data_IF_797305388036
#
_entry.id   IF_797305388036
#
_cell.length_a   1.000
_cell.length_b   1.000
_cell.length_c   1.000
_cell.angle_alpha   90.00
_cell.angle_beta   90.00
_cell.angle_gamma   90.00
#
_symmetry.space_group_name_H-M   'P 1'
#
loop_
_entity.id
_entity.type
_entity.pdbx_description
1 polymer ?
#
# COMPACT_ATOMS: atom_id res chain seq x y z
N UNK A 1 20.20 11.78 -0.66
CA UNK A 1 19.04 11.07 -0.23
C UNK A 1 18.04 11.00 1.45
N UNK A 2 17.17 11.89 0.88
CA UNK A 2 16.48 12.57 2.41
C UNK A 2 16.53 11.07 3.67
N UNK A 3 16.54 9.81 3.26
CA UNK A 3 16.67 8.74 3.84
C UNK A 3 17.71 8.29 4.10
N UNK A 4 19.03 8.57 2.79
CA UNK A 4 19.91 7.80 2.79
C UNK A 4 21.07 7.01 4.17
N UNK A 5 20.70 8.34 5.46
CA UNK A 5 21.24 7.53 6.72
C UNK A 5 20.70 6.48 7.26
N UNK A 6 19.09 6.28 7.09
CA UNK A 6 18.35 4.82 7.95
C UNK A 6 18.75 3.47 7.25
N UNK A 7 18.90 2.59 7.62
CA UNK A 7 19.23 1.44 8.07
C UNK A 7 18.19 0.73 6.87
N UNK A 8 18.73 0.51 6.15
CA UNK A 8 17.76 -0.59 4.43
C UNK A 8 18.64 -1.59 4.13
N UNK A 9 17.18 -2.75 4.07
CA UNK A 9 17.74 -3.93 3.02
C UNK A 9 17.13 -3.83 1.70
N UNK A 10 18.10 -4.29 0.74
CA UNK A 10 17.36 -4.27 -0.60
C UNK A 10 16.42 -5.62 -0.76
N UNK A 11 15.21 -5.54 -0.70
CA UNK A 11 13.92 -6.52 -1.06
C UNK A 11 13.71 -6.81 -2.42
N UNK A 12 13.39 -5.20 -2.90
CA UNK A 12 12.40 -4.82 -3.97
C UNK A 12 13.10 -4.57 -5.01
N UNK A 13 12.49 -4.54 -6.31
CA UNK A 13 13.28 -4.49 -7.86
C UNK A 13 12.70 -2.89 -7.87
N UNK A 14 14.32 -2.39 -7.80
CA UNK A 14 13.67 -0.95 -7.78
C UNK A 14 15.01 -0.49 -8.64
N UNK A 15 14.81 0.58 -9.81
CA UNK A 15 13.39 1.75 -9.30
C UNK A 15 12.34 0.93 -9.93
N UNK A 16 11.18 1.02 -9.84
CA UNK A 16 9.93 0.75 -10.11
C UNK A 16 9.47 1.29 -11.69
N UNK A 17 8.73 0.81 -12.72
CA UNK A 17 8.48 1.21 -13.63
C UNK A 17 7.30 2.94 -13.84
N UNK A 18 7.81 3.95 -14.44
CA UNK A 18 7.15 4.77 -14.52
C UNK A 18 6.87 4.65 -16.02
N UNK A 19 5.34 4.77 -16.33
CA UNK A 19 5.08 4.32 -18.06
C UNK A 19 3.37 5.31 -18.00
N UNK A 20 3.24 5.82 -19.66
CA UNK A 20 2.50 6.85 -19.84
C UNK A 20 1.24 5.32 -20.35
N UNK A 21 0.00 6.03 -19.53
CA UNK A 21 -1.76 5.03 -19.98
C UNK A 21 -2.19 6.03 -21.64
N UNK A 22 -1.70 5.97 -22.41
CA UNK A 22 -2.00 6.24 -23.38
C UNK A 22 -3.63 6.23 -23.64
N UNK A 23 -3.79 5.05 -23.70
CA UNK A 23 -5.13 4.20 -24.15
C UNK A 23 -6.37 4.21 -23.35
N UNK A 24 -5.84 4.29 -22.08
CA UNK A 24 -7.23 4.65 -20.94
C UNK A 24 -7.26 6.36 -20.96
N UNK A 25 -6.06 6.79 -21.20
CA UNK A 25 -6.24 8.46 -21.36
C UNK A 25 -7.25 8.71 -22.51
N UNK A 26 -7.05 8.22 -23.49
CA UNK A 26 -8.14 8.27 -24.46
C UNK A 26 -9.16 7.96 -24.33
N UNK A 27 -9.48 6.75 -23.78
CA UNK A 27 -10.74 6.11 -23.13
C UNK A 27 -11.59 7.13 -22.46
N UNK A 28 -10.64 7.63 -21.40
CA UNK A 28 -11.29 8.54 -20.12
C UNK A 28 -11.58 10.58 -21.16
N UNK A 29 -11.17 10.43 -22.07
CA UNK A 29 -11.04 11.91 -22.44
C UNK A 29 -10.24 12.35 -22.60
N UNK A 30 -9.25 12.10 -22.68
CA UNK A 30 -7.99 12.65 -23.14
C UNK A 30 -6.87 13.26 -21.70
N UNK A 31 -6.97 12.90 -20.72
CA UNK A 31 -6.70 13.46 -19.28
C UNK A 31 -5.21 12.35 -19.73
N UNK A 32 -4.46 13.23 -19.21
CA UNK A 32 -3.07 12.69 -19.09
C UNK A 32 -2.50 12.01 -18.01
N UNK A 33 -2.38 10.85 -18.18
CA UNK A 33 -2.60 9.52 -17.52
C UNK A 33 -0.98 8.74 -17.35
N UNK A 34 -0.60 8.75 -15.83
CA UNK A 34 0.72 7.70 -16.09
C UNK A 34 0.53 6.49 -14.55
N UNK A 35 1.13 5.73 -14.87
CA UNK A 35 1.31 4.52 -13.68
C UNK A 35 2.58 4.79 -13.51
N UNK A 36 2.88 4.59 -11.64
CA UNK A 36 4.11 4.15 -11.00
C UNK A 36 3.64 2.43 -11.03
N UNK A 37 4.85 1.75 -11.39
CA UNK A 37 4.42 0.13 -11.29
C UNK A 37 4.62 -0.57 -9.44
N UNK A 38 4.41 0.08 -8.52
CA UNK A 38 4.29 -0.72 -7.31
C UNK A 38 4.37 -1.93 -6.85
N UNK A 39 3.01 -2.79 -7.96
CA UNK A 39 3.13 -4.30 -7.75
C UNK A 39 4.50 -4.66 -8.24
N UNK A 40 5.16 -4.51 -9.52
CA UNK A 40 6.25 -5.22 -9.75
C UNK A 40 7.47 -4.75 -8.80
N UNK A 41 7.58 -4.32 -6.92
CA UNK A 41 8.57 -4.89 -6.24
C UNK A 41 9.08 -5.80 -6.13
N UNK A 42 7.99 -6.99 -6.85
CA UNK A 42 8.76 -8.73 -6.60
C UNK A 42 8.54 -10.06 -5.62
N UNK A 43 8.59 -8.50 -4.36
CA UNK A 43 8.74 -10.12 -3.21
C UNK A 43 7.76 -10.77 -2.93
N UNK A 44 7.30 -11.62 -3.32
CA UNK A 44 6.23 -12.64 -2.87
C UNK A 44 5.09 -12.50 -3.83
N UNK A 45 5.43 -11.91 -5.24
CA UNK A 45 4.41 -11.10 -6.07
C UNK A 45 4.04 -9.36 -6.22
N UNK A 46 4.97 -9.29 -5.63
CA UNK A 46 5.52 -7.56 -5.20
C UNK A 46 3.74 -6.62 -4.34
N UNK A 47 4.28 -5.72 -5.00
CA UNK A 47 3.26 -4.67 -4.10
C UNK A 47 4.28 -3.81 -3.14
N UNK A 48 3.21 -2.45 -2.63
CA UNK A 48 3.42 -1.57 -2.20
C UNK A 48 4.51 -1.37 -0.58
N UNK A 49 4.13 -2.94 -0.20
CA UNK A 49 4.71 -2.76 1.56
C UNK A 49 6.31 -3.35 1.51
N UNK A 50 6.36 -3.78 0.40
CA UNK A 50 8.36 -4.75 -0.10
C UNK A 50 8.85 -3.07 0.18
N UNK A 51 8.47 -1.82 -0.19
CA UNK A 51 9.77 -1.06 -0.41
C UNK A 51 9.83 -0.73 1.76
N UNK A 52 8.34 -0.38 2.28
CA UNK A 52 8.05 -0.46 3.71
C UNK A 52 9.24 -1.58 4.44
N UNK A 53 9.25 -2.56 4.19
CA UNK A 53 10.25 -4.06 4.28
C UNK A 53 11.22 -3.81 4.79
N UNK A 54 11.77 -2.91 3.72
CA UNK A 54 13.45 -3.08 3.55
C UNK A 54 13.92 -2.15 4.50
N UNK A 55 12.86 -0.97 5.43
CA UNK A 55 13.31 -0.72 6.46
C UNK A 55 13.41 -1.13 7.86
N UNK A 56 12.20 -1.57 7.78
CA UNK A 56 11.63 -2.72 9.19
C UNK A 56 12.20 -3.83 9.13
N UNK A 57 12.70 -4.44 8.49
CA UNK A 57 13.33 -5.45 8.28
C UNK A 57 14.89 -5.35 8.70
N UNK A 58 15.06 -4.34 8.18
CA UNK A 58 17.03 -3.80 8.70
C UNK A 58 16.70 -3.09 10.46
N UNK A 59 15.70 -2.70 10.51
CA UNK A 59 15.15 -2.20 11.96
C UNK A 59 15.24 -3.51 13.07
N UNK A 60 14.90 -4.38 12.66
CA UNK A 60 14.31 -6.08 13.28
C UNK A 60 15.79 -6.58 13.19
N UNK A 61 16.50 -6.72 12.09
CA UNK A 61 17.94 -7.07 12.47
C UNK A 61 19.19 -6.65 12.89
N UNK A 62 18.68 -5.30 13.15
CA UNK A 62 19.23 -4.15 14.12
C UNK A 62 19.06 -4.36 15.50
N UNK A 63 17.95 -4.70 15.73
CA UNK A 63 17.55 -5.32 17.54
C UNK A 63 17.27 -6.99 17.33
N UNK A 64 18.64 -7.64 16.33
CA UNK A 64 18.48 -8.97 16.54
C UNK A 64 17.46 -9.54 17.03
N UNK A 65 16.37 -9.12 16.13
CA UNK A 65 15.00 -10.06 16.40
C UNK A 65 14.87 -11.57 15.40
N UNK A 66 14.47 -12.38 15.25
CA UNK A 66 14.26 -13.72 14.99
C UNK A 66 13.25 -14.51 14.28
N UNK A 67 12.55 -13.44 14.57
CA UNK A 67 11.03 -13.78 14.10
C UNK A 67 9.81 -12.41 13.91
N UNK A 68 9.56 -12.12 13.18
CA UNK A 68 8.39 -11.31 12.47
C UNK A 68 6.49 -11.39 12.67
N UNK A 69 6.34 -10.77 13.53
CA UNK A 69 5.14 -10.98 13.72
C UNK A 69 4.11 -9.46 12.95
N UNK A 70 2.96 -9.66 12.69
CA UNK A 70 1.78 -8.69 12.22
C UNK A 70 0.88 -9.31 11.79
N UNK A 71 -0.38 -8.64 11.75
CA UNK A 71 -1.56 -8.94 11.64
C UNK A 71 -2.19 -8.56 10.12
N UNK A 72 -3.45 -8.44 9.87
CA UNK A 72 -4.31 -8.10 8.77
C UNK A 72 -5.36 -9.09 8.42
N UNK A 73 -6.29 -8.92 7.43
CA UNK A 73 -7.25 -9.64 7.13
C UNK A 73 -6.69 -10.48 6.51
N UNK A 74 -7.89 -11.88 5.92
CA UNK A 74 -7.58 -12.96 5.96
C UNK A 74 -6.90 -13.12 4.34
N UNK A 75 -6.76 -12.06 3.27
CA UNK A 75 -6.46 -11.64 2.60
C UNK A 75 -5.37 -10.28 2.30
N UNK A 76 -4.87 -10.25 3.00
CA UNK A 76 -3.67 -9.16 3.55
C UNK A 76 -2.77 -9.19 2.90
N UNK A 77 -2.13 -8.27 1.73
CA UNK A 77 -1.14 -7.90 1.21
C UNK A 77 0.10 -7.88 1.82
N UNK A 78 0.10 -6.98 3.19
CA UNK A 78 1.26 -7.06 4.24
C UNK A 78 1.58 -8.19 4.58
N UNK A 79 0.51 -8.67 5.48
CA UNK A 79 0.94 -10.12 5.72
C UNK A 79 1.73 -11.01 4.90
N UNK A 80 1.15 -10.94 3.77
CA UNK A 80 1.96 -11.76 2.63
C UNK A 80 3.74 -11.58 2.23
N UNK A 81 3.19 -10.17 2.01
CA UNK A 81 4.78 -9.50 1.69
C UNK A 81 6.03 -9.34 3.15
N UNK A 82 5.38 -9.55 4.45
CA UNK A 82 6.01 -9.74 5.93
C UNK A 82 6.45 -11.10 5.31
N UNK A 83 5.68 -12.46 5.42
CA UNK A 83 6.04 -13.85 4.91
C UNK A 83 6.76 -13.77 3.98
N UNK A 84 6.64 -12.90 3.28
CA UNK A 84 8.11 -12.92 2.04
C UNK A 84 8.96 -12.38 2.20
N UNK A 85 9.58 -11.46 2.85
CA UNK A 85 10.39 -10.86 3.39
C UNK A 85 11.09 -11.57 4.44
N UNK A 86 10.41 -12.47 5.42
CA UNK A 86 10.83 -13.36 6.23
C UNK A 86 11.57 -14.50 5.78
N UNK A 87 10.62 -15.24 5.15
CA UNK A 87 11.38 -16.39 4.09
C UNK A 87 12.64 -16.33 3.79
N UNK A 88 12.46 -14.95 2.64
CA UNK A 88 14.12 -14.14 2.21
C UNK A 88 15.34 -14.06 2.72
N UNK A 89 14.96 -13.36 4.44
CA UNK A 89 15.90 -12.37 5.21
C UNK A 89 16.19 -13.72 6.17
N UNK A 90 15.41 -14.86 6.78
CA UNK A 90 15.96 -16.24 7.46
C UNK A 90 15.18 -15.49 8.79
N UNK A 91 14.08 -14.92 8.58
CA UNK A 91 13.29 -14.88 10.07
C UNK A 91 12.14 -15.87 9.98
N UNK A 92 12.04 -16.46 11.20
CA UNK A 92 10.48 -16.75 11.40
C UNK A 92 9.46 -15.67 10.97
N UNK A 93 8.31 -16.20 10.93
CA UNK A 93 7.00 -15.46 10.57
C UNK A 93 5.56 -15.82 11.31
N UNK A 94 5.15 -14.85 11.98
CA UNK A 94 3.47 -15.41 12.32
C UNK A 94 3.01 -14.37 12.08
N UNK A 95 1.69 -14.81 11.60
CA UNK A 95 0.67 -13.99 10.51
C UNK A 95 -0.26 -13.86 12.02
N UNK A 96 -1.15 -12.62 12.48
CA UNK A 96 -2.22 -12.95 13.12
C UNK A 96 -3.39 -12.64 12.14
N UNK A 97 -4.27 -13.20 11.92
CA UNK A 97 -5.38 -12.97 10.93
C UNK A 97 -6.63 -12.89 11.41
N UNK A 98 -7.46 -11.80 11.08
CA UNK A 98 -8.72 -11.70 11.44
C UNK A 98 -9.98 -12.74 11.29
N UNK A 99 -10.64 -12.75 12.42
CA UNK A 99 -11.73 -13.95 12.19
C UNK A 99 -11.23 -15.20 11.82
N UNK A 100 -12.00 -15.95 11.42
CA UNK A 100 -11.90 -17.58 11.13
C UNK A 100 -11.21 -18.40 9.88
N UNK A 101 -10.80 -19.28 10.00
CA UNK A 101 -10.40 -19.92 8.83
C UNK A 101 -10.93 -19.93 7.60
N UNK A 102 -10.61 -19.00 6.79
CA UNK A 102 -11.43 -19.42 5.41
C UNK A 102 -10.92 -20.27 4.56
N UNK A 103 -11.59 -20.05 2.88
CA UNK A 103 -10.97 -20.84 1.89
C UNK A 103 -9.46 -20.26 1.40
N UNK A 104 -9.08 -21.49 1.53
CA UNK A 104 -7.68 -21.59 0.57
C UNK A 104 -7.00 -21.00 -0.21
N UNK A 105 -7.31 -19.82 -0.39
CA UNK A 105 -7.22 -18.99 -1.90
C UNK A 105 -6.12 -17.97 -1.51
N UNK A 106 -5.74 -17.34 -3.31
CA UNK A 106 -4.96 -15.97 -2.87
C UNK A 106 -3.89 -15.64 -1.73
N UNK A 107 -4.12 -14.72 -1.51
CA UNK A 107 -2.57 -14.43 -0.43
C UNK A 107 -2.50 -15.47 0.47
N UNK A 108 -3.42 -16.32 1.34
CA UNK A 108 -3.58 -17.60 1.88
C UNK A 108 -2.73 -18.73 1.75
N UNK A 109 -2.70 -19.08 0.31
CA UNK A 109 -2.40 -19.79 0.19
C UNK A 109 -0.48 -19.39 -0.08
N UNK A 110 -0.33 -17.73 -0.28
CA UNK A 110 0.54 -17.83 -0.72
C UNK A 110 1.92 -17.68 0.78
N UNK A 111 0.84 -17.77 1.79
CA UNK A 111 1.56 -17.49 2.94
C UNK A 111 1.81 -18.76 3.33
N UNK A 112 1.15 -19.56 3.05
CA UNK A 112 1.37 -21.52 3.73
C UNK A 112 2.89 -21.70 2.96
N UNK A 113 2.97 -21.30 1.68
CA UNK A 113 3.85 -21.92 0.37
C UNK A 113 4.84 -20.85 1.49
N UNK A 114 5.10 -19.71 1.56
CA UNK A 114 6.36 -18.81 2.08
C UNK A 114 6.70 -19.53 3.87
N UNK A 115 5.73 -20.43 4.30
CA UNK A 115 6.09 -20.88 5.95
C UNK A 115 6.22 -20.34 6.69
N UNK A 116 5.02 -19.08 6.60
CA UNK A 116 4.33 -18.58 7.77
C UNK A 116 3.63 -19.62 9.02
N UNK A 117 3.57 -19.37 10.08
CA UNK A 117 2.65 -19.83 11.23
C UNK A 117 1.54 -18.64 11.01
N UNK A 118 0.46 -19.13 10.84
CA UNK A 118 -0.82 -18.19 10.28
C UNK A 118 -1.93 -18.51 12.21
N UNK A 119 -1.62 -17.55 12.77
CA UNK A 119 -2.89 -17.69 13.85
C UNK A 119 -4.31 -16.75 13.41
N UNK A 120 -5.52 -17.39 13.50
CA UNK A 120 -6.37 -16.74 13.56
C UNK A 120 -7.16 -16.42 14.95
N UNK A 121 -7.45 -15.33 14.91
CA UNK A 121 -7.95 -14.47 16.06
C UNK A 121 -9.62 -14.99 16.37
N UNK A 122 -10.03 -15.59 15.58
CA UNK A 122 -11.53 -16.00 15.66
C UNK A 122 -12.48 -14.26 15.95
N UNK A 123 -12.96 -14.33 17.23
CA UNK A 123 -13.98 -14.10 17.95
C UNK A 123 -12.98 -12.53 18.28
N UNK A 124 -12.04 -12.76 18.78
CA UNK A 124 -10.81 -12.23 19.97
C UNK A 124 -10.43 -10.78 18.72
N UNK A 125 -10.33 -9.36 19.95
CA UNK A 125 -9.55 -8.73 19.43
C UNK A 125 -7.96 -8.93 18.52
N UNK A 126 -7.93 -8.47 17.52
CA UNK A 126 -6.88 -8.27 16.53
C UNK A 126 -5.69 -7.32 17.45
N UNK A 127 -5.77 -6.49 18.95
CA UNK A 127 -4.95 -6.27 19.75
C UNK A 127 -4.11 -7.05 20.29
N UNK A 128 -5.36 -7.72 20.85
CA UNK A 128 -5.21 -8.43 22.13
C UNK A 128 -4.66 -9.84 21.98
N UNK A 129 -4.80 -10.85 20.76
CA UNK A 129 -4.19 -11.54 19.97
C UNK A 129 -2.83 -11.32 19.98
N UNK A 130 -2.57 -10.18 19.22
CA UNK A 130 -1.11 -9.60 18.88
C UNK A 130 -0.48 -9.83 19.71
N UNK A 131 -0.66 -9.05 21.05
CA UNK A 131 -0.08 -8.76 22.17
C UNK A 131 0.22 -10.46 23.36
N UNK A 132 -0.77 -11.35 22.94
CA UNK A 132 -0.72 -12.48 23.58
C UNK A 132 0.40 -13.43 22.78
N UNK A 133 0.58 -13.33 21.56
CA UNK A 133 1.74 -13.76 20.68
C UNK A 133 2.55 -13.56 20.51
N UNK A 134 2.83 -11.85 20.77
CA UNK A 134 3.83 -11.77 21.01
C UNK A 134 4.36 -11.76 22.46
N UNK A 135 3.90 -11.70 23.46
CA UNK A 135 4.54 -12.48 24.70
C UNK A 135 4.80 -13.83 24.45
N UNK A 136 3.92 -14.22 24.13
CA UNK A 136 4.73 -16.13 23.83
C UNK A 136 5.56 -16.18 22.99
N UNK A 137 5.74 -15.20 21.83
CA UNK A 137 6.97 -15.47 21.31
C UNK A 137 8.39 -15.26 21.96
N UNK A 138 8.00 -14.25 22.65
CA UNK A 138 9.03 -13.77 23.55
C UNK A 138 9.62 -14.37 24.79
N UNK A 139 8.86 -14.90 25.58
CA UNK A 139 8.70 -15.72 26.39
C UNK A 139 9.44 -17.11 26.20
N UNK A 140 9.04 -17.71 24.73
CA UNK A 140 9.48 -18.65 24.12
C UNK A 140 11.06 -18.52 23.94
N UNK A 141 11.85 -17.33 23.74
CA UNK A 141 13.09 -17.14 23.83
C UNK A 141 13.25 -16.99 22.07
N UNK A 142 11.97 -16.64 20.98
CA UNK A 142 12.43 -16.53 20.01
C UNK A 142 12.19 -15.01 19.02
N UNK A 143 12.98 -14.23 19.86
CA UNK A 143 12.96 -12.53 20.15
C UNK A 143 12.44 -12.18 18.55
N UNK A 144 10.83 -11.77 18.78
CA UNK A 144 9.75 -11.59 18.00
C UNK A 144 9.94 -9.78 18.29
N UNK A 145 9.85 -9.31 16.37
CA UNK A 145 9.73 -8.09 16.40
C UNK A 145 8.46 -8.12 15.83
N UNK A 146 7.74 -7.05 16.26
CA UNK A 146 6.55 -6.47 15.79
C UNK A 146 6.01 -5.45 14.64
N UNK A 147 5.81 -5.91 13.52
CA UNK A 147 5.43 -4.97 12.45
C UNK A 147 3.89 -4.61 12.13
N UNK A 148 3.69 -3.16 12.61
CA UNK A 148 2.05 -2.71 12.68
C UNK A 148 1.94 -3.12 11.60
N UNK A 149 0.05 -3.07 11.77
CA UNK A 149 -0.69 -2.98 10.55
C UNK A 149 -0.43 -1.84 9.29
N UNK A 150 -0.22 -3.17 8.00
CA UNK A 150 0.14 -2.52 7.17
C UNK A 150 1.99 -1.46 6.66
N UNK A 151 2.45 -1.93 7.88
CA UNK A 151 4.13 -1.31 8.30
C UNK A 151 3.91 -0.01 8.34
N UNK A 152 2.81 0.55 9.22
CA UNK A 152 2.84 2.14 9.00
C UNK A 152 2.96 2.65 10.14
N UNK A 153 3.80 2.55 10.58
CA UNK A 153 5.11 3.57 11.31
C UNK A 153 6.46 4.86 10.98
N UNK A 154 6.74 5.27 11.61
CA UNK A 154 7.70 5.86 10.90
C UNK A 154 9.12 5.66 10.24
N UNK A 155 9.58 4.33 10.29
CA UNK A 155 10.41 3.57 9.59
C UNK A 155 9.61 3.29 8.33
N UNK A 156 8.61 2.79 8.63
CA UNK A 156 7.88 2.01 7.14
C UNK A 156 7.56 3.62 6.15
N UNK A 157 7.31 4.40 6.86
CA UNK A 157 6.74 5.82 6.26
C UNK A 157 8.13 6.46 5.57
N UNK A 158 9.07 6.93 5.95
CA UNK A 158 9.99 6.96 5.40
C UNK A 158 10.48 6.14 4.41
N UNK A 159 9.92 5.14 3.82
CA UNK A 159 10.05 4.14 2.47
C UNK A 159 9.59 4.89 1.74
N UNK A 160 8.47 5.60 1.70
CA UNK A 160 8.04 6.63 0.70
C UNK A 160 8.31 7.86 0.48
N UNK A 161 9.15 8.41 1.28
CA UNK A 161 10.10 9.26 1.28
C UNK A 161 10.35 9.28 0.03
N UNK A 162 11.44 7.85 0.25
CA UNK A 162 12.45 7.35 -0.66
C UNK A 162 11.79 7.01 -1.62
N UNK A 163 10.91 6.49 -1.92
CA UNK A 163 10.37 6.64 -3.24
C UNK A 163 9.54 7.67 -4.14
N UNK A 164 9.61 9.15 -2.98
CA UNK A 164 9.26 10.36 -4.01
C UNK A 164 10.76 10.52 -4.36
N UNK A 165 11.48 10.53 -4.13
CA UNK A 165 12.99 10.73 -4.17
C UNK A 165 13.40 9.89 -5.55
N UNK A 166 12.87 8.86 -5.78
CA UNK A 166 12.85 7.84 -6.68
C UNK A 166 11.73 8.58 -8.04
N UNK A 167 11.19 8.78 -7.91
CA UNK A 167 9.69 9.53 -8.61
C UNK A 167 10.47 10.61 -9.11
N UNK A 168 10.58 11.60 -8.65
CA UNK A 168 11.47 13.08 -8.75
C UNK A 168 12.66 12.76 -9.84
N UNK A 169 13.34 11.13 -9.55
CA UNK A 169 14.83 11.15 -10.10
C UNK A 169 14.28 10.50 -11.71
N UNK A 170 13.56 10.14 -11.37
CA UNK A 170 12.98 9.49 -12.91
C UNK A 170 12.38 10.66 -13.38
N UNK A 171 11.38 11.26 -12.96
CA UNK A 171 10.95 12.61 -13.89
C UNK A 171 11.80 13.16 -14.86
N UNK A 172 13.48 13.80 -14.19
CA UNK A 172 14.48 14.13 -14.51
C UNK A 172 14.86 13.58 -15.39
N UNK A 173 15.08 12.06 -15.31
CA UNK A 173 15.67 11.32 -15.94
C UNK A 173 14.92 11.31 -17.69
N UNK A 174 13.69 11.75 -17.86
CA UNK A 174 12.50 11.20 -18.65
C UNK A 174 12.31 12.92 -19.23
N UNK A 175 13.09 13.98 -18.61
CA UNK A 175 12.49 15.10 -19.00
C UNK A 175 11.39 15.61 -18.71
N UNK A 176 10.26 14.78 -17.58
CA UNK A 176 8.84 14.97 -17.40
C UNK A 176 8.57 16.14 -16.29
N UNK A 177 7.88 17.21 -16.91
CA UNK A 177 7.28 17.49 -15.98
C UNK A 177 6.25 17.39 -14.80
N UNK A 178 6.21 17.98 -13.25
CA UNK A 178 5.60 17.62 -12.35
C UNK A 178 3.98 17.04 -12.48
N UNK A 179 3.99 15.98 -11.85
CA UNK A 179 2.43 15.86 -11.73
C UNK A 179 1.50 16.69 -10.76
N UNK A 180 0.67 17.19 -11.57
CA UNK A 180 -0.38 17.71 -10.50
C UNK A 180 -0.83 16.67 -9.67
N UNK A 181 -1.23 15.30 -9.97
CA UNK A 181 -1.76 14.67 -8.28
C UNK A 181 -1.30 13.31 -8.98
N UNK A 182 -1.16 12.84 -7.59
CA UNK A 182 -0.84 11.20 -7.57
C UNK A 182 -1.84 10.76 -6.71
N UNK A 183 -2.77 9.64 -7.46
CA UNK A 183 -3.65 9.02 -6.80
C UNK A 183 -3.49 7.11 -6.71
N UNK A 184 -4.21 6.93 -5.47
CA UNK A 184 -4.07 5.79 -4.63
C UNK A 184 -4.44 5.13 -4.15
N UNK A 185 -4.57 4.38 -3.47
CA UNK A 185 -5.55 3.33 -2.41
C UNK A 185 -4.81 3.72 -1.32
N UNK A 186 -5.73 4.31 -0.05
CA UNK A 186 -5.13 4.76 1.59
C UNK A 186 -5.65 4.03 2.08
N UNK A 187 -4.99 3.26 3.76
CA UNK A 187 -6.27 2.65 4.39
C UNK A 187 -4.70 3.15 5.40
N UNK A 188 -3.94 2.35 5.86
CA UNK A 188 -3.20 2.16 7.22
C UNK A 188 -2.30 3.42 7.13
N UNK A 189 -2.35 4.42 6.72
CA UNK A 189 -1.75 6.01 6.31
C UNK A 189 -0.53 5.67 5.80
N UNK A 190 0.66 4.61 6.11
CA UNK A 190 2.20 5.12 5.91
C UNK A 190 2.67 5.53 4.61
N UNK A 191 1.87 4.71 3.45
CA UNK A 191 2.10 5.16 2.30
C UNK A 191 1.62 6.95 1.66
N UNK A 192 1.10 7.16 2.18
CA UNK A 192 0.54 8.41 1.82
C UNK A 192 1.02 9.44 2.68
N UNK A 193 1.34 8.96 3.93
CA UNK A 193 2.26 10.23 5.19
C UNK A 193 3.92 10.36 4.46
N UNK A 194 4.45 9.00 3.73
CA UNK A 194 5.59 9.01 3.50
C UNK A 194 5.90 9.67 2.28
N UNK A 195 4.14 9.73 1.42
CA UNK A 195 4.49 10.58 -0.06
C UNK A 195 4.11 12.31 0.33
N UNK A 196 3.24 12.56 1.30
CA UNK A 196 3.33 13.68 1.32
C UNK A 196 4.37 14.72 2.23
N UNK A 197 5.29 13.88 3.15
CA UNK A 197 6.27 14.35 3.31
C UNK A 197 7.70 14.01 2.45
N UNK A 198 7.36 13.45 1.45
CA UNK A 198 8.63 13.53 0.49
C UNK A 198 8.31 14.16 -0.63
N UNK A 199 7.05 14.54 -0.90
CA UNK A 199 6.79 15.71 -1.94
C UNK A 199 6.78 16.92 -1.71
N UNK A 200 6.62 17.19 0.15
CA UNK A 200 7.06 18.50 0.62
C UNK A 200 8.35 18.75 0.75
N UNK A 201 9.30 17.80 1.11
CA UNK A 201 10.70 18.12 1.40
C UNK A 201 11.54 18.08 -0.19
N UNK A 202 10.79 17.71 -1.27
CA UNK A 202 11.41 17.79 -2.58
C UNK A 202 10.63 19.07 -3.25
N UNK A 203 10.39 19.94 -2.70
CA UNK A 203 9.56 20.92 -3.29
C UNK A 203 8.14 20.86 -4.71
N UNK A 204 7.58 19.79 -4.44
CA UNK A 204 6.87 19.08 -4.98
C UNK A 204 5.52 19.72 -4.82
N UNK A 205 4.52 20.63 -5.61
CA UNK A 205 3.45 21.11 -5.70
C UNK A 205 2.02 19.98 -5.90
N UNK A 206 2.71 18.76 -6.63
CA UNK A 206 1.61 17.48 -6.74
C UNK A 206 0.86 17.26 -5.32
N UNK A 207 -0.35 17.32 -5.68
CA UNK A 207 -1.21 16.75 -4.63
C UNK A 207 -1.56 15.28 -4.43
N UNK A 208 -1.45 14.59 -2.89
CA UNK A 208 -1.13 13.14 -2.39
C UNK A 208 -2.51 13.24 -2.49
N UNK A 209 -3.35 12.93 -3.33
CA UNK A 209 -4.80 12.04 -3.20
C UNK A 209 -5.01 10.77 -2.61
N UNK A 210 -4.90 10.39 -1.35
CA UNK A 210 -5.74 9.24 -0.57
C UNK A 210 -7.15 8.82 -1.43
N UNK A 211 -7.51 7.44 -2.20
CA UNK A 211 -8.35 7.27 -2.26
C UNK A 211 -8.93 6.54 -0.77
N UNK A 212 -9.84 6.70 0.25
CA UNK A 212 -10.20 6.12 1.14
C UNK A 212 -10.57 4.37 0.91
N UNK A 213 -10.16 3.15 1.05
CA UNK A 213 -10.73 1.70 1.17
C UNK A 213 -11.60 1.55 2.38
N UNK A 214 -11.54 2.19 3.61
CA UNK A 214 -11.90 1.37 5.02
C UNK A 214 -12.49 2.80 5.61
N UNK A 215 -11.59 3.80 5.35
CA UNK A 215 -11.98 5.33 6.73
C UNK A 215 -13.13 6.03 6.35
N UNK A 216 -13.70 6.34 6.99
CA UNK A 216 -14.22 7.75 6.74
C UNK A 216 -13.02 8.72 6.71
N UNK A 217 -13.09 10.15 6.50
CA UNK A 217 -12.39 11.32 5.36
C UNK A 217 -11.34 11.73 6.87
N UNK A 218 -12.17 11.99 7.58
CA UNK A 218 -11.46 13.06 8.42
C UNK A 218 -10.69 12.04 9.87
N UNK A 219 -10.71 10.69 9.71
CA UNK A 219 -10.20 9.56 10.70
C UNK A 219 -8.89 9.19 9.81
N UNK A 220 -8.51 9.18 8.58
CA UNK A 220 -7.96 8.86 7.37
C UNK A 220 -7.02 9.74 7.04
N UNK A 221 -7.31 11.47 7.22
CA UNK A 221 -6.96 12.59 6.82
C UNK A 221 -6.01 12.84 8.19
N UNK A 222 -6.69 13.17 9.42
CA UNK A 222 -6.19 14.02 10.53
C UNK A 222 -5.92 12.87 11.62
N UNK A 223 -6.53 11.96 12.06
CA UNK A 223 -5.63 10.74 12.79
C UNK A 223 -5.28 10.25 12.58
N UNK A 224 -4.71 9.73 11.41
CA UNK A 224 -3.70 8.85 10.69
C UNK A 224 -2.91 9.16 9.89
N UNK A 225 -3.02 9.73 8.96
CA UNK A 225 -2.46 10.22 7.59
C UNK A 225 -1.41 11.56 8.24
N UNK A 226 -1.83 12.71 8.53
CA UNK A 226 -1.32 13.59 9.46
C UNK A 226 -0.08 13.48 10.48
N UNK A 227 -1.45 12.33 11.20
CA UNK A 227 -0.28 11.80 12.58
C UNK A 227 1.02 11.19 12.24
N UNK A 228 0.62 10.47 11.32
CA UNK A 228 2.06 9.34 10.90
C UNK A 228 2.93 10.35 10.37
N UNK A 229 2.63 11.21 9.36
CA UNK A 229 3.06 12.00 9.21
C UNK A 229 4.11 13.32 9.71
N UNK A 230 3.72 13.91 10.90
CA UNK A 230 4.57 14.61 11.92
C UNK A 230 5.31 13.57 12.51
N UNK A 231 4.38 12.16 13.27
CA UNK A 231 5.59 11.14 13.91
C UNK A 231 7.00 10.97 13.31
N UNK A 232 6.96 10.51 11.61
CA UNK A 232 7.85 10.57 11.06
C UNK A 232 8.68 11.99 10.99
N UNK A 233 8.62 12.94 10.55
CA UNK A 233 8.86 14.36 10.38
C UNK A 233 9.74 14.42 11.58
N UNK A 234 9.42 13.81 13.22
CA UNK A 234 10.14 13.83 14.42
C UNK A 234 11.33 12.89 14.25
N UNK A 235 10.83 11.83 13.76
CA UNK A 235 12.11 10.56 13.73
C UNK A 235 12.74 11.05 12.79
N UNK A 236 13.11 12.05 11.69
CA UNK A 236 14.04 12.31 10.96
C UNK A 236 14.56 13.48 11.49
N UNK A 237 13.87 13.92 12.43
CA UNK A 237 14.56 15.51 12.81
C UNK A 237 14.10 16.33 12.34
N UNK A 238 13.21 16.58 11.40
CA UNK A 238 12.42 17.58 10.38
C UNK A 238 11.78 18.37 11.25
N UNK A 239 11.80 19.48 11.11
CA UNK A 239 10.72 20.56 11.40
C UNK A 239 9.46 20.54 10.22
N UNK A 240 8.56 21.05 10.90
CA UNK A 240 6.69 20.80 10.13
C UNK A 240 6.04 20.13 10.55
N UNK A 241 4.80 20.88 10.78
CA UNK A 241 3.55 20.27 10.83
C UNK A 241 2.78 20.26 9.37
N UNK A 242 1.86 18.73 9.58
CA UNK A 242 1.18 18.58 8.92
C UNK A 242 0.06 18.55 9.71
N UNK A 243 -1.42 19.52 9.06
CA UNK A 243 -2.75 19.35 9.61
C UNK A 243 -3.50 18.02 8.69
N UNK A 244 -4.23 17.56 9.12
CA UNK A 244 -5.51 16.77 8.39
C UNK A 244 -6.28 17.79 7.35
N UNK A 245 -5.96 19.17 7.24
CA UNK A 245 -6.64 20.23 6.57
C UNK A 245 -5.65 19.55 4.71
N UNK A 246 -4.13 19.55 5.32
CA UNK A 246 -2.94 19.46 4.48
C UNK A 246 -3.01 18.13 3.71
N UNK A 247 -3.87 16.90 4.00
CA UNK A 247 -3.90 15.65 3.47
C UNK A 247 -5.19 15.42 2.86
N UNK A 248 -5.14 15.05 1.20
CA UNK A 248 -6.28 15.38 0.54
C UNK A 248 -6.26 13.51 0.26
N UNK A 249 -7.98 13.25 0.81
CA UNK A 249 -8.63 12.36 1.33
C UNK A 249 -9.78 12.03 0.70
N UNK A 250 -10.14 11.01 -0.11
CA UNK A 250 -11.47 11.02 -0.59
C UNK A 250 -11.95 9.60 -0.26
N UNK A 251 -13.02 9.68 0.62
CA UNK A 251 -13.76 8.71 1.38
C UNK A 251 -15.19 8.26 0.74
N UNK A 252 -15.49 9.03 -0.07
CA UNK A 252 -16.89 8.60 -1.49
C UNK A 252 -17.25 7.34 -1.94
N UNK A 253 -16.00 6.42 -2.00
CA UNK A 253 -15.97 5.09 -2.32
C UNK A 253 -15.81 4.19 -1.56
N UNK A 254 -16.04 4.46 -0.35
CA UNK A 254 -16.15 3.02 0.84
C UNK A 254 -17.05 2.08 -0.02
N UNK A 255 -18.35 2.16 -0.40
CA UNK A 255 -19.51 1.39 -1.36
C UNK A 255 -19.82 0.17 -0.10
N UNK A 256 -20.10 -1.01 -0.26
CA UNK A 256 -20.42 -1.95 0.23
C UNK A 256 -19.62 -2.35 1.87
N UNK A 257 -18.41 -1.16 2.03
CA UNK A 257 -17.42 -1.14 3.17
C UNK A 257 -16.25 -1.84 2.78
N UNK A 258 -15.34 -2.37 3.51
CA UNK A 258 -13.81 -2.93 3.49
C UNK A 258 -13.95 -4.07 2.81
N UNK A 259 -13.34 -4.85 1.47
CA UNK A 259 -13.15 -6.14 0.99
C UNK A 259 -14.76 -6.52 0.01
N UNK A 260 -15.47 -5.48 0.26
CA UNK A 260 -16.40 -5.52 -0.61
C UNK A 260 -16.59 -5.28 -2.48
N UNK A 261 -16.07 -5.65 -3.40
CA UNK A 261 -16.05 -5.20 -4.78
C UNK A 261 -17.56 -4.86 -5.06
N UNK A 262 -17.53 -3.41 -5.29
CA UNK A 262 -18.80 -3.11 -5.85
C UNK A 262 -18.55 -2.79 -8.06
N UNK A 263 -19.95 -2.73 -8.55
CA UNK A 263 -20.14 -2.32 -9.65
C UNK A 263 -18.72 -1.42 -10.76
N UNK A 264 -18.85 -0.32 -9.70
CA UNK A 264 -17.41 1.00 -9.91
C UNK A 264 -16.13 0.42 -9.87
N UNK A 265 -15.86 -0.34 -9.07
CA UNK A 265 -14.80 -1.31 -8.74
C UNK A 265 -14.65 -2.65 -9.66
N UNK A 266 -15.58 -3.34 -10.14
CA UNK A 266 -15.72 -3.89 -11.49
C UNK A 266 -15.43 -3.75 -12.65
N UNK A 267 -16.16 -2.09 -13.03
CA UNK A 267 -15.53 -1.31 -14.26
C UNK A 267 -14.28 -0.94 -14.03
N UNK A 268 -13.59 -0.58 -12.59
CA UNK A 268 -12.14 -0.15 -13.45
C UNK A 268 -11.50 -0.97 -13.34
N UNK A 269 -11.58 -2.29 -13.15
CA UNK A 269 -10.44 -3.57 -12.93
C UNK A 269 -10.51 -3.91 -14.30
N UNK A 270 -11.72 -3.76 -15.22
CA UNK A 270 -11.77 -4.25 -16.05
C UNK A 270 -11.57 -3.56 -17.56
N UNK A 271 -11.49 -2.01 -17.10
CA UNK A 271 -10.89 -1.11 -17.87
C UNK A 271 -9.52 -1.13 -18.03
N UNK A 272 -8.67 -1.03 -17.12
CA UNK A 272 -7.58 -0.72 -16.69
C UNK A 272 -7.23 -2.48 -17.58
N UNK A 273 -7.27 -3.27 -16.94
CA UNK A 273 -7.03 -4.67 -17.57
C UNK A 273 -7.15 -4.91 -19.79
N UNK A 274 -8.47 -4.29 -19.97
CA UNK A 274 -8.56 -4.01 -21.45
C UNK A 274 -7.74 -3.06 -21.95
N UNK A 275 -7.21 -1.72 -21.66
CA UNK A 275 -6.87 -0.71 -22.03
C UNK A 275 -5.18 -0.90 -22.19
N UNK A 276 -4.79 -0.93 -20.80
CA UNK A 276 -3.46 -0.86 -20.45
C UNK A 276 -2.92 -2.11 -20.17
N UNK A 277 -3.17 -3.40 -19.69
CA UNK A 277 -2.75 -4.68 -19.48
C UNK A 277 -2.79 -4.74 -18.30
N UNK A 278 -3.40 -4.10 -17.56
CA UNK A 278 -2.65 -3.78 -15.86
C UNK A 278 -4.17 -4.18 -15.08
N UNK A 279 -3.55 -5.37 -14.05
CA UNK A 279 -4.13 -5.79 -13.23
C UNK A 279 -3.98 -5.30 -12.00
N UNK A 280 -5.15 -4.89 -11.26
CA UNK A 280 -5.87 -4.47 -10.26
C UNK A 280 -6.57 -5.10 -9.15
N UNK A 281 -6.05 -5.23 -8.36
CA UNK A 281 -6.74 -5.73 -6.80
C UNK A 281 -8.45 -5.08 -6.86
N UNK A 282 -9.25 -6.03 -6.34
CA UNK A 282 -10.72 -5.95 -6.13
C UNK A 282 -10.54 -5.46 -4.40
N UNK A 283 -10.10 -4.96 -3.54
CA UNK A 283 -9.97 -4.27 -2.52
C UNK A 283 -9.97 -2.70 -2.47
N UNK A 284 -8.26 -2.78 -2.94
CA UNK A 284 -7.35 -1.60 -2.80
C UNK A 284 -7.42 -0.88 -4.50
N UNK A 285 -6.98 -1.15 -5.24
CA UNK A 285 -6.24 -0.69 -6.75
C UNK A 285 -7.42 -0.19 -6.76
N UNK A 286 -8.62 -1.70 -7.80
CA UNK A 286 -9.67 -1.72 -7.83
C UNK A 286 -10.50 -0.11 -8.06
N UNK A 287 -10.70 -0.15 -6.41
CA UNK A 287 -11.05 1.25 -5.76
C UNK A 287 -10.89 2.29 -5.89
N UNK A 288 -9.28 2.96 -5.54
CA UNK A 288 -8.52 3.54 -6.30
C UNK A 288 -8.95 4.21 -7.97
N UNK A 289 -8.46 2.80 -8.79
CA UNK A 289 -8.87 3.46 -9.99
C UNK A 289 -10.73 3.39 -10.06
N UNK A 290 -11.32 3.52 -9.39
CA UNK A 290 -12.61 3.69 -9.41
C UNK A 290 -12.95 5.20 -9.20
N UNK A 291 -12.72 5.25 -8.13
CA UNK A 291 -12.61 7.02 -7.69
C UNK A 291 -11.77 7.77 -8.55
N UNK A 292 -10.65 7.51 -9.20
CA UNK A 292 -9.63 8.42 -10.39
C UNK A 292 -10.97 8.20 -11.83
N UNK A 293 -11.31 7.22 -12.26
CA UNK A 293 -12.72 7.46 -13.01
C UNK A 293 -13.84 8.12 -13.35
N UNK A 294 -14.32 8.13 -11.89
CA UNK A 294 -15.55 8.86 -11.34
C UNK A 294 -14.99 10.64 -11.35
N UNK A 295 -13.65 10.62 -10.77
CA UNK A 295 -13.60 12.35 -10.51
C UNK A 295 -12.90 12.44 -11.49
N UNK A 296 -12.55 12.45 -13.24
CA UNK A 296 -12.51 12.46 -13.98
C UNK A 296 -13.84 12.97 -14.71
N UNK A 297 -14.65 11.88 -14.87
CA UNK A 297 -16.20 11.62 -15.54
C UNK A 297 -16.83 13.01 -14.71
N UNK A 298 -16.61 13.42 -13.30
CA UNK A 298 -17.30 14.59 -12.90
C UNK A 298 -16.81 15.70 -13.29
N UNK A 299 -15.73 16.14 -13.83
CA UNK A 299 -14.47 17.32 -14.10
C UNK A 299 -14.09 17.82 -12.40
N UNK A 300 -14.27 16.61 -11.04
CA UNK A 300 -13.47 17.22 -10.31
C UNK A 300 -11.55 17.10 -10.57
N UNK A 301 -11.03 16.61 -11.16
CA UNK A 301 -9.88 16.23 -12.12
C UNK A 301 -9.81 16.75 -13.30
N UNK A 302 -9.19 18.01 -13.39
CA UNK A 302 -9.52 18.62 -14.49
C UNK A 302 -8.91 17.83 -15.71
N UNK A 303 -9.08 18.15 -17.28
CA UNK A 303 -8.72 17.67 -18.16
C UNK A 303 -7.17 17.45 -19.01
N UNK A 304 -6.67 19.15 -18.19
CA UNK A 304 -5.14 19.46 -18.42
C UNK A 304 -4.21 19.22 -17.68
N UNK A 305 -4.59 17.64 -16.14
CA UNK A 305 -3.96 17.40 -15.35
C UNK A 305 -3.21 16.50 -15.97
N UNK A 306 -1.87 16.04 -15.65
CA UNK A 306 -1.02 15.58 -15.33
C UNK A 306 -1.39 14.27 -14.32
N UNK A 307 -1.67 13.40 -14.39
CA UNK A 307 -1.93 12.52 -13.15
C UNK A 307 -1.20 10.67 -12.93
N UNK A 308 -0.46 10.72 -11.87
CA UNK A 308 0.17 9.60 -11.87
C UNK A 308 -0.69 8.59 -10.57
N UNK A 309 -1.18 7.48 -11.26
CA UNK A 309 -2.11 6.27 -10.49
C UNK A 309 -1.05 5.55 -10.12
N UNK A 310 -0.61 5.32 -8.83
CA UNK A 310 0.38 4.67 -7.82
C UNK A 310 -0.16 3.33 -7.58
N UNK A 311 -0.02 2.66 -8.21
CA UNK A 311 -0.40 0.80 -8.49
C UNK A 311 0.17 0.03 -7.50
N UNK A 312 -0.64 -0.03 -6.50
CA UNK A 312 0.16 -0.47 -4.95
C UNK A 312 -0.07 -1.59 -5.22
N UNK A 313 -0.06 -3.01 -6.34
CA UNK A 313 0.24 -4.31 -6.07
C UNK A 313 -1.51 -4.93 -5.66
N UNK A 314 -1.47 -6.01 -5.24
CA UNK A 314 -2.43 -6.69 -4.63
C UNK A 314 -3.62 -7.75 -5.75
N UNK A 315 -2.94 -8.17 -6.69
CA UNK A 315 -3.26 -8.91 -7.53
C UNK A 315 -3.66 -10.64 -6.81
N UNK A 316 -2.64 -10.96 -6.65
CA UNK A 316 -3.08 -12.29 -5.32
C UNK A 316 -4.77 -12.33 -5.10
N UNK A 317 -5.46 -11.48 -4.86
CA UNK A 317 -6.51 -11.20 -4.02
C UNK A 317 -7.89 -11.57 -5.59
N UNK A 318 -7.03 -11.19 -6.70
CA UNK A 318 -8.29 -11.85 -7.90
C UNK A 318 -8.41 -13.46 -7.81
N UNK A 319 -7.68 -14.39 -7.63
CA UNK A 319 -7.92 -15.53 -7.40
C UNK A 319 -8.64 -16.00 -6.43
N UNK A 320 -9.28 -15.49 -5.63
CA UNK A 320 -10.16 -15.53 -4.47
C UNK A 320 -11.17 -15.96 -5.27
N UNK A 321 -12.15 -17.13 -5.05
CA UNK A 321 -13.56 -17.41 -5.34
C UNK A 321 -14.35 -16.63 -5.42
N UNK A 322 -14.79 -15.76 -4.42
CA UNK A 322 -15.73 -14.72 -4.42
C UNK A 322 -15.44 -13.55 -5.68
N UNK A 323 -14.63 -12.97 -5.65
CA UNK A 323 -14.04 -11.66 -6.96
C UNK A 323 -14.03 -12.71 -7.92
N UNK A 324 -13.34 -13.63 -8.28
CA UNK A 324 -13.04 -14.50 -9.52
C UNK A 324 -14.66 -14.42 -10.27
N UNK A 325 -15.32 -15.13 -9.43
CA UNK A 325 -16.32 -15.38 -9.81
C UNK A 325 -17.44 -13.74 -10.02
N UNK A 326 -17.52 -12.94 -9.76
CA UNK A 326 -17.94 -11.70 -9.49
C UNK A 326 -17.24 -10.70 -11.13
N UNK A 327 -16.28 -10.99 -11.18
CA UNK A 327 -15.38 -10.54 -12.47
C UNK A 327 -15.61 -11.21 -13.98
N UNK A 328 -15.75 -12.31 -14.01
CA UNK A 328 -16.27 -13.26 -14.61
C UNK A 328 -17.38 -13.82 -15.06
N UNK A 329 -18.81 -13.25 -14.28
CA UNK A 329 -20.48 -13.65 -14.73
C UNK A 329 -20.75 -13.00 -15.78
N UNK A 330 -20.25 -12.18 -16.29
CA UNK A 330 -20.75 -11.35 -17.10
C UNK A 330 -19.89 -11.35 -18.52
N UNK A 331 -19.35 -12.44 -18.81
CA UNK A 331 -18.45 -13.14 -19.76
C UNK A 331 -19.80 -14.24 -20.61
#
# INVERSE_FOLDING_TARGET
MLTSHLPRISLAHLPTPLEAMPRLSAALGGAELWIKRDEQTGLAGGGNKTRKLEYLCADARTQGAKTLITAGAPQSNHCRQTAGAAAKLGFNCVLVLAGHPTEVSGNIVLNKLLGANIVWAGDESMGDMLSAIFKREQTAGRKPYLIPYGGSNPIGASAYIAAMEELAAQMQAQTLPPFDRIVFASSSGGTQSGMLLGARLLGLSTQILGISVDKPEVELSEDIVAKLANETAKFLGLEGYVSGKDVAVNAGYLGGGYAVMGEAEIEAIQLFARTESILLDPVYTGRAAAGLIDLLKKEKIGKNERILFWHTGGAPALFTPKYAKQLTINN
#
